data_IF_336994954219
#
_entry.id   IF_336994954219
#
_cell.length_a   1.000
_cell.length_b   1.000
_cell.length_c   1.000
_cell.angle_alpha   90.00
_cell.angle_beta   90.00
_cell.angle_gamma   90.00
#
_symmetry.space_group_name_H-M   'P 1'
#
loop_
_entity.id
_entity.type
_entity.pdbx_description
1 polymer ?
#
# COMPACT_ATOMS: atom_id res chain seq x y z
N UNK A 1 2.13 -24.29 20.00
CA UNK A 1 1.90 -24.71 18.49
C UNK A 1 0.55 -24.02 18.09
N UNK A 2 0.45 -23.51 17.53
CA UNK A 2 -1.03 -22.45 17.64
C UNK A 2 -1.93 -23.09 16.20
N UNK A 3 -2.99 -23.95 16.57
CA UNK A 3 -3.63 -24.87 15.64
C UNK A 3 -4.28 -23.87 14.58
N UNK A 4 -4.69 -22.91 14.87
CA UNK A 4 -5.53 -21.52 13.75
C UNK A 4 -5.82 -20.37 14.35
N UNK A 5 -5.39 -19.49 14.17
CA UNK A 5 -6.26 -18.30 15.00
C UNK A 5 -7.26 -17.31 14.10
N UNK A 6 -8.60 -17.59 13.76
CA UNK A 6 -9.50 -16.37 13.26
C UNK A 6 -9.48 -14.95 13.41
N UNK A 7 -9.19 -14.54 12.10
CA UNK A 7 -8.98 -12.75 11.90
C UNK A 7 -10.45 -12.25 12.10
N UNK A 8 -11.40 -13.10 10.97
CA UNK A 8 -13.03 -12.61 10.29
C UNK A 8 -13.83 -13.88 10.68
N UNK A 9 -14.77 -14.07 10.42
CA UNK A 9 -15.69 -15.14 10.34
C UNK A 9 -15.34 -16.26 9.47
N UNK A 10 -14.12 -15.80 8.33
CA UNK A 10 -14.12 -16.27 6.94
C UNK A 10 -12.87 -16.13 6.46
N UNK A 11 -11.93 -15.76 7.70
CA UNK A 11 -10.54 -15.29 7.42
C UNK A 11 -9.78 -15.82 8.60
N UNK A 12 -8.46 -16.90 8.27
CA UNK A 12 -7.49 -17.56 9.32
C UNK A 12 -6.17 -17.38 9.45
N UNK A 13 -5.16 -17.44 9.95
CA UNK A 13 -3.96 -18.04 10.02
C UNK A 13 -3.86 -19.11 10.63
N UNK A 14 -2.52 -20.17 10.15
CA UNK A 14 -2.02 -21.04 10.40
C UNK A 14 -1.77 -21.93 9.48
N UNK A 15 -1.65 -23.55 10.49
CA UNK A 15 -1.90 -24.69 9.08
C UNK A 15 -3.19 -24.94 8.52
N UNK A 16 -3.34 -25.21 7.12
CA UNK A 16 -4.52 -25.57 6.18
C UNK A 16 -5.23 -26.90 6.91
N UNK A 17 -6.27 -26.42 7.21
CA UNK A 17 -6.90 -27.92 7.91
C UNK A 17 -8.20 -27.72 7.06
N UNK A 18 -9.03 -28.87 7.08
CA UNK A 18 -10.32 -28.66 5.93
C UNK A 18 -11.09 -27.56 7.74
N UNK A 19 -12.20 -27.30 6.71
CA UNK A 19 -12.93 -26.95 5.56
C UNK A 19 -11.99 -25.81 5.53
N UNK A 20 -10.72 -25.22 6.14
CA UNK A 20 -10.02 -24.07 5.52
C UNK A 20 -9.03 -24.41 4.77
N UNK A 21 -9.28 -23.43 3.43
CA UNK A 21 -8.02 -23.55 2.56
C UNK A 21 -7.26 -22.22 2.40
N UNK A 22 -5.85 -22.81 2.23
CA UNK A 22 -4.80 -21.69 1.70
C UNK A 22 -5.45 -20.24 0.90
N UNK A 23 -4.93 -18.93 1.18
CA UNK A 23 -5.38 -17.90 0.27
C UNK A 23 -4.75 -18.43 -1.29
N UNK A 24 -3.40 -18.72 -1.27
CA UNK A 24 -3.03 -19.06 -2.46
C UNK A 24 -3.60 -19.96 -3.68
N UNK A 25 -4.90 -20.62 -3.28
CA UNK A 25 -5.56 -21.42 -4.23
C UNK A 25 -7.03 -20.42 -4.61
N UNK A 26 -7.07 -18.59 -4.43
CA UNK A 26 -8.13 -18.34 -4.72
C UNK A 26 -7.31 -17.01 -5.54
N UNK A 27 -8.05 -17.02 -6.65
CA UNK A 27 -8.07 -15.64 -7.01
C UNK A 27 -8.53 -14.60 -6.38
N UNK A 28 -6.69 -13.75 -6.59
CA UNK A 28 -6.57 -12.65 -5.58
C UNK A 28 -5.96 -11.60 -7.02
N UNK A 29 -6.47 -10.77 -6.58
CA UNK A 29 -5.91 -8.95 -7.59
C UNK A 29 -5.22 -8.71 -5.89
N UNK A 30 -3.72 -8.44 -6.11
CA UNK A 30 -3.21 -7.73 -5.37
C UNK A 30 -2.65 -6.13 -5.84
N UNK A 31 -3.14 -5.27 -4.89
CA UNK A 31 -3.28 -4.12 -5.32
C UNK A 31 -0.92 -3.02 -4.89
N UNK A 32 -0.75 -3.14 -5.88
CA UNK A 32 0.93 -2.96 -5.63
C UNK A 32 0.99 -1.49 -6.13
N UNK A 33 2.35 -0.34 -5.20
CA UNK A 33 2.27 0.48 -5.03
C UNK A 33 2.31 1.15 -3.97
N UNK A 34 3.00 2.34 -3.51
CA UNK A 34 3.05 3.12 -2.40
C UNK A 34 1.90 4.30 -2.26
N UNK A 35 1.92 5.12 -1.13
CA UNK A 35 0.95 5.92 -0.93
C UNK A 35 0.46 7.23 -1.95
N UNK A 36 -0.72 7.83 -2.40
CA UNK A 36 -1.07 8.47 -3.31
C UNK A 36 -1.15 8.05 -4.60
N UNK A 37 -0.47 6.53 -5.54
CA UNK A 37 -0.62 6.05 -6.76
C UNK A 37 -1.88 6.01 -7.22
N UNK A 38 -3.42 5.91 -5.89
CA UNK A 38 -4.66 5.97 -6.76
C UNK A 38 -5.48 4.70 -6.26
N UNK A 39 -4.45 4.03 -5.35
CA UNK A 39 -5.43 2.68 -4.64
C UNK A 39 -7.00 2.47 -4.16
N UNK A 40 -6.91 3.17 -3.65
CA UNK A 40 -8.53 3.38 -2.97
C UNK A 40 -9.67 3.74 -4.58
N UNK A 41 -9.15 4.91 -5.11
CA UNK A 41 -9.81 5.46 -6.17
C UNK A 41 -10.25 4.20 -7.25
N UNK A 42 -9.28 3.35 -7.21
CA UNK A 42 -9.12 1.88 -8.25
C UNK A 42 -10.27 1.23 -7.56
N UNK A 43 -9.79 0.62 -6.04
CA UNK A 43 -11.19 -0.04 -5.24
C UNK A 43 -12.61 0.81 -5.58
N UNK A 44 -12.91 2.10 -5.73
CA UNK A 44 -14.11 2.19 -5.63
C UNK A 44 -14.55 2.51 -6.94
N UNK A 45 -13.82 2.34 -8.13
CA UNK A 45 -14.15 2.28 -10.03
C UNK A 45 -14.28 0.95 -10.28
N UNK A 46 -13.53 0.20 -9.13
CA UNK A 46 -14.11 -1.53 -9.74
C UNK A 46 -15.29 -2.07 -9.05
N UNK A 47 -15.76 -1.20 -7.72
CA UNK A 47 -17.17 -1.84 -6.97
C UNK A 47 -18.06 -0.56 -8.08
N UNK A 48 -17.85 0.69 -8.62
CA UNK A 48 -18.54 1.46 -9.35
C UNK A 48 -19.06 0.36 -10.52
N UNK A 49 -17.99 0.04 -11.11
CA UNK A 49 -17.80 -1.06 -12.58
C UNK A 49 -18.70 -2.36 -12.30
N UNK A 50 -19.29 -2.61 -10.71
CA UNK A 50 -20.00 -3.89 -10.73
C UNK A 50 -19.38 -4.98 -10.64
N UNK A 51 -17.60 -5.16 -10.53
CA UNK A 51 -17.16 -5.93 -10.04
C UNK A 51 -17.94 -6.47 -8.38
N UNK A 52 -18.07 -7.81 -7.99
CA UNK A 52 -18.25 -8.11 -6.85
C UNK A 52 -16.67 -9.12 -6.11
N UNK A 53 -16.06 -8.23 -5.25
CA UNK A 53 -15.06 -8.82 -4.48
C UNK A 53 -14.96 -8.69 -2.99
N UNK A 54 -14.29 -9.43 -2.41
CA UNK A 54 -14.13 -9.19 -1.23
C UNK A 54 -12.63 -9.10 -0.82
N UNK A 55 -12.27 -7.62 0.17
CA UNK A 55 -11.73 -7.10 0.37
C UNK A 55 -10.72 -7.37 1.30
N UNK A 56 -9.39 -7.87 1.60
CA UNK A 56 -8.60 -8.80 2.64
C UNK A 56 -8.57 -7.56 3.38
N UNK A 57 -7.89 -7.50 4.57
CA UNK A 57 -7.84 -7.04 6.06
C UNK A 57 -5.95 -6.21 5.12
N UNK A 58 -6.16 -4.87 5.31
CA UNK A 58 -5.45 -4.09 4.72
C UNK A 58 -3.78 -4.17 5.51
N UNK A 59 -2.80 -4.12 4.63
CA UNK A 59 -1.25 -4.23 5.08
C UNK A 59 -1.54 -3.62 6.77
N UNK A 60 -2.21 -3.01 7.44
CA UNK A 60 -1.94 -1.91 8.54
C UNK A 60 -2.63 -3.52 9.76
N UNK A 61 -3.97 -4.29 9.71
CA UNK A 61 -4.68 -4.68 10.20
C UNK A 61 -4.05 -6.20 10.09
N UNK A 62 -3.49 -6.42 8.82
CA UNK A 62 -2.13 -8.11 8.92
C UNK A 62 -0.95 -7.98 9.30
N UNK A 63 -0.69 -6.44 9.70
CA UNK A 63 0.50 -6.25 10.18
C UNK A 63 0.59 -6.15 12.18
N UNK A 64 -0.69 -5.87 12.31
CA UNK A 64 -1.13 -5.83 13.81
C UNK A 64 -1.34 -7.37 14.17
N UNK A 65 -2.47 -8.03 13.54
CA UNK A 65 -2.81 -9.23 13.74
C UNK A 65 -1.63 -10.11 13.41
N UNK A 66 -0.83 -10.34 12.75
CA UNK A 66 0.00 -11.52 12.22
C UNK A 66 1.57 -11.27 12.42
N UNK A 67 1.96 -9.59 11.80
CA UNK A 67 3.44 -9.70 11.92
C UNK A 67 4.33 -9.53 13.20
N UNK A 68 3.41 -8.43 14.08
CA UNK A 68 3.50 -7.89 15.24
C UNK A 68 3.69 -9.14 16.29
N UNK A 69 2.33 -9.39 16.00
CA UNK A 69 2.02 -10.83 17.14
C UNK A 69 2.57 -12.02 17.22
N UNK A 70 3.03 -12.34 16.08
CA UNK A 70 4.05 -13.71 15.80
C UNK A 70 5.68 -13.28 16.71
N UNK A 71 5.73 -12.10 15.82
CA UNK A 71 7.31 -11.60 16.30
C UNK A 71 7.07 -11.69 18.28
N UNK A 72 6.16 -10.81 18.88
CA UNK A 72 5.85 -11.13 20.46
C UNK A 72 5.79 -12.26 20.77
N UNK A 73 4.62 -13.47 20.27
CA UNK A 73 4.84 -14.78 20.62
C UNK A 73 6.41 -15.56 20.43
N UNK A 74 6.82 -15.02 19.33
CA UNK A 74 8.38 -16.10 19.11
C UNK A 74 9.93 -15.45 20.43
N UNK A 75 9.21 -14.19 20.99
CA UNK A 75 9.83 -13.12 21.90
C UNK A 75 9.50 -13.46 23.50
N UNK A 76 8.49 -14.33 23.40
CA UNK A 76 7.44 -15.34 24.25
C UNK A 76 7.14 -14.23 25.42
N UNK A 77 6.41 -13.07 24.22
CA UNK A 77 5.53 -12.05 24.79
C UNK A 77 4.29 -12.30 25.10
N UNK A 78 3.16 -11.74 25.96
CA UNK A 78 1.87 -11.86 24.82
C UNK A 78 1.43 -10.57 24.07
N UNK A 79 0.94 -11.14 23.18
CA UNK A 79 0.14 -10.40 21.99
C UNK A 79 -0.35 -9.27 22.62
N UNK A 80 -0.27 -8.96 22.22
CA UNK A 80 -0.83 -7.03 22.61
C UNK A 80 -0.94 -5.80 21.60
N UNK A 81 -1.88 -4.97 21.17
CA UNK A 81 -2.01 -4.08 20.16
C UNK A 81 -0.84 -3.18 20.62
N UNK A 82 -0.02 -2.98 19.66
CA UNK A 82 0.87 -1.84 20.10
C UNK A 82 0.91 -0.47 18.71
N UNK A 83 0.58 0.34 19.78
CA UNK A 83 0.34 1.55 19.48
C UNK A 83 1.78 3.01 19.38
N UNK A 84 3.05 2.06 20.08
CA UNK A 84 3.93 2.75 19.44
C UNK A 84 4.77 2.80 18.09
N UNK A 85 4.75 3.71 17.30
CA UNK A 85 5.46 3.36 15.90
C UNK A 85 7.03 3.32 16.05
N UNK A 86 7.60 3.37 16.81
CA UNK A 86 9.26 3.07 16.88
C UNK A 86 9.00 1.14 16.95
N UNK A 87 8.29 0.99 18.18
CA UNK A 87 8.02 -0.78 18.18
C UNK A 87 7.52 -1.29 17.15
N UNK A 88 6.43 -0.51 16.63
CA UNK A 88 5.79 -1.67 15.24
C UNK A 88 6.92 -1.60 14.00
N UNK A 89 8.00 -0.20 14.10
CA UNK A 89 8.66 -0.77 13.29
C UNK A 89 9.73 -1.21 13.34
N UNK A 90 10.30 -1.84 14.83
CA UNK A 90 10.85 -2.63 15.13
C UNK A 90 10.64 -4.26 14.87
N UNK A 91 9.42 -4.49 15.36
CA UNK A 91 8.89 -5.86 14.63
C UNK A 91 8.99 -5.56 13.56
N UNK A 92 8.47 -5.06 12.68
CA UNK A 92 7.89 -5.34 11.46
C UNK A 92 9.89 -5.56 10.43
N UNK A 93 10.71 -4.86 10.96
CA UNK A 93 11.74 -5.37 10.66
C UNK A 93 12.34 -6.67 11.29
N UNK A 94 12.42 -6.78 12.65
CA UNK A 94 12.79 -8.43 12.77
C UNK A 94 12.27 -9.17 11.49
N UNK A 95 10.71 -9.28 11.62
CA UNK A 95 9.83 -10.29 10.72
C UNK A 95 10.75 -10.26 8.98
N UNK A 96 11.21 -9.25 8.80
CA UNK A 96 11.51 -9.23 7.91
C UNK A 96 12.90 -9.45 7.37
N UNK A 97 13.64 -9.48 8.60
CA UNK A 97 15.18 -10.68 8.76
C UNK A 97 14.76 -11.71 8.96
N UNK A 98 13.97 -12.01 9.78
CA UNK A 98 13.42 -13.82 9.29
C UNK A 98 12.60 -14.34 8.09
N UNK A 99 11.82 -13.37 7.49
CA UNK A 99 10.49 -14.08 6.28
C UNK A 99 11.27 -12.36 5.52
N UNK A 100 12.01 -13.02 4.50
CA UNK A 100 13.02 -11.78 3.13
C UNK A 100 11.55 -11.32 2.56
N UNK A 101 9.84 -11.91 2.48
CA UNK A 101 9.18 -11.66 1.60
C UNK A 101 7.88 -11.19 2.22
N UNK A 102 8.31 -10.47 3.52
CA UNK A 102 7.19 -9.46 4.04
C UNK A 102 6.22 -10.18 4.27
N UNK A 103 5.75 -9.23 3.96
CA UNK A 103 4.01 -8.53 3.87
C UNK A 103 3.38 -9.82 3.34
N UNK A 104 4.19 -10.37 1.77
CA UNK A 104 3.90 -11.52 0.95
C UNK A 104 3.96 -12.83 1.61
N UNK A 105 4.80 -13.38 2.73
CA UNK A 105 4.86 -14.15 4.06
C UNK A 105 3.86 -13.96 4.37
N UNK A 106 3.42 -12.61 5.45
CA UNK A 106 2.38 -13.17 5.89
C UNK A 106 1.20 -13.10 5.13
N UNK A 107 0.51 -12.93 3.85
CA UNK A 107 -0.11 -13.33 2.87
C UNK A 107 -0.49 -14.72 2.67
N UNK A 108 0.88 -15.56 2.61
CA UNK A 108 0.90 -16.74 2.05
C UNK A 108 0.66 -17.47 3.59
N UNK A 109 0.33 -16.98 5.12
CA UNK A 109 -0.37 -17.84 5.67
C UNK A 109 -1.74 -17.58 6.12
N UNK A 110 -2.40 -16.67 4.86
CA UNK A 110 -3.83 -16.87 5.48
C UNK A 110 -4.54 -18.19 4.85
N UNK A 111 -5.55 -18.57 5.51
CA UNK A 111 -6.74 -19.40 5.43
C UNK A 111 -7.95 -18.66 5.20
N UNK A 112 -8.66 -19.16 4.03
CA UNK A 112 -10.27 -18.72 3.87
C UNK A 112 -10.95 -19.86 4.03
N UNK A 113 -11.65 -19.77 4.67
CA UNK A 113 -13.10 -20.57 4.87
C UNK A 113 -14.22 -20.41 3.61
N UNK A 114 -14.33 -20.77 2.94
CA UNK A 114 -15.13 -21.09 1.60
C UNK A 114 -16.79 -20.62 1.79
N UNK A 115 -17.46 -21.74 2.97
CA UNK A 115 -18.77 -21.42 3.29
C UNK A 115 -19.12 -20.33 3.58
N UNK A 116 -18.35 -19.37 4.05
CA UNK A 116 -18.44 -17.90 4.57
C UNK A 116 -17.96 -16.99 4.09
N UNK A 117 -17.68 -16.93 2.77
CA UNK A 117 -16.53 -16.35 2.02
C UNK A 117 -17.79 -15.21 1.11
N UNK A 118 -17.72 -13.73 1.18
CA UNK A 118 -18.90 -13.13 0.96
C UNK A 118 -19.19 -13.24 -1.04
N UNK A 119 -17.59 -13.22 -1.24
CA UNK A 119 -17.24 -13.62 -2.84
C UNK A 119 -15.89 -14.28 -3.00
N UNK A 120 -15.55 -15.21 -3.98
CA UNK A 120 -14.75 -15.63 -4.55
C UNK A 120 -13.92 -15.05 -5.07
N UNK A 121 -13.62 -13.94 -5.92
CA UNK A 121 -12.64 -13.18 -5.92
C UNK A 121 -12.05 -12.01 -4.86
N UNK A 122 -10.93 -12.19 -4.65
CA UNK A 122 -10.34 -11.30 -3.45
C UNK A 122 -9.38 -10.60 -4.09
N UNK A 123 -9.22 -9.41 -2.86
CA UNK A 123 -8.46 -8.19 -3.71
C UNK A 123 -7.61 -7.64 -2.04
N UNK A 124 -6.51 -7.45 -2.00
CA UNK A 124 -5.40 -7.26 -1.37
C UNK A 124 -5.05 -5.79 -1.54
N UNK A 125 -5.07 -4.61 -0.57
CA UNK A 125 -3.85 -3.33 -0.64
C UNK A 125 -2.91 -3.66 0.19
N UNK A 126 -1.79 -3.78 -0.25
CA UNK A 126 -0.75 -3.98 1.01
C UNK A 126 0.77 -3.66 0.35
N UNK A 127 1.28 -4.69 -0.89
CA UNK A 127 2.56 -4.53 -1.32
C UNK A 127 3.23 -3.50 -2.19
N UNK A 128 4.39 -3.29 -1.52
CA UNK A 128 5.07 -1.84 -1.86
C UNK A 128 6.64 -2.00 -2.48
N UNK A 129 7.26 -3.46 -2.37
CA UNK A 129 8.84 -3.31 -2.56
C UNK A 129 8.74 -4.54 -3.31
N UNK A 130 10.30 -4.89 -3.75
CA UNK A 130 10.79 -5.34 -4.95
C UNK A 130 10.50 -6.92 -4.28
N UNK A 131 10.77 -7.00 -2.92
CA UNK A 131 11.10 -8.46 -2.32
C UNK A 131 9.79 -8.97 -1.73
N UNK A 132 8.47 -7.54 -1.38
CA UNK A 132 7.44 -8.22 -1.38
C UNK A 132 6.66 -8.67 -3.12
N UNK A 133 6.88 -8.29 -3.62
CA UNK A 133 6.44 -8.65 -4.95
C UNK A 133 6.97 -9.66 -5.57
N UNK A 134 8.27 -10.00 -5.66
CA UNK A 134 8.31 -11.30 -6.08
C UNK A 134 8.30 -12.65 -5.13
N UNK A 135 8.46 -12.80 -3.43
CA UNK A 135 7.75 -13.57 -3.03
C UNK A 135 6.64 -13.40 -3.08
N UNK A 136 5.10 -12.87 -3.24
CA UNK A 136 3.93 -12.99 -3.68
C UNK A 136 3.76 -13.68 -5.04
N UNK A 137 4.81 -13.35 -5.77
CA UNK A 137 4.78 -13.71 -7.57
C UNK A 137 4.99 -15.39 -7.28
N UNK A 138 5.85 -15.59 -6.21
CA UNK A 138 5.89 -17.09 -6.47
C UNK A 138 5.12 -18.01 -5.64
N UNK A 139 4.94 -17.33 -4.11
CA UNK A 139 3.83 -18.31 -3.18
C UNK A 139 2.33 -18.24 -3.24
N UNK A 140 1.90 -17.04 -4.32
CA UNK A 140 0.57 -16.81 -4.99
C UNK A 140 0.56 -17.47 -6.39
N UNK A 141 0.35 -18.38 -6.36
CA UNK A 141 0.48 -18.86 -8.29
C UNK A 141 -0.82 -18.13 -8.74
N UNK A 142 -2.19 -18.37 -8.19
CA UNK A 142 -3.02 -17.42 -8.53
C UNK A 142 -3.34 -15.92 -8.87
N UNK A 143 -2.50 -15.29 -8.07
CA UNK A 143 -2.58 -13.75 -7.75
C UNK A 143 -2.20 -13.13 -8.77
N UNK A 144 -3.27 -12.03 -9.41
CA UNK A 144 -2.56 -10.77 -9.78
C UNK A 144 -2.29 -9.81 -9.74
N UNK A 145 -2.00 -9.28 -10.17
CA UNK A 145 -0.95 -7.86 -9.48
C UNK A 145 -1.10 -6.38 -10.46
N UNK A 146 -1.88 -6.07 -10.05
CA UNK A 146 -2.20 -4.33 -10.27
C UNK A 146 -1.60 -3.81 -9.83
N UNK A 147 -0.26 -3.33 -10.68
CA UNK A 147 0.79 -2.19 -10.56
C UNK A 147 0.51 -0.48 -10.94
N UNK A 148 -0.04 0.43 -9.63
CA UNK A 148 -0.27 1.62 -9.85
C UNK A 148 0.96 2.41 -9.28
N UNK A 149 0.89 3.51 -10.54
CA UNK A 149 2.07 4.18 -11.10
C UNK A 149 1.35 5.47 -10.50
N UNK A 150 2.43 6.30 -10.46
CA UNK A 150 2.23 8.15 -10.93
C UNK A 150 3.38 8.94 -9.87
N UNK A 151 3.92 9.75 -10.80
CA UNK A 151 4.84 10.88 -10.48
C UNK A 151 4.57 11.46 -8.88
N UNK A 152 6.02 11.84 -8.67
CA UNK A 152 6.27 12.38 -6.88
C UNK A 152 5.19 13.54 -6.89
N UNK A 153 5.28 14.41 -7.33
CA UNK A 153 4.87 15.33 -7.55
C UNK A 153 3.35 15.36 -7.58
N UNK A 154 2.90 14.37 -8.58
CA UNK A 154 1.45 13.94 -8.38
C UNK A 154 0.87 13.39 -7.50
N UNK A 155 1.85 12.65 -6.42
CA UNK A 155 1.69 12.06 -5.25
C UNK A 155 1.48 12.64 -4.26
N UNK A 156 2.22 14.05 -4.22
CA UNK A 156 1.90 14.66 -3.41
C UNK A 156 1.05 16.12 -3.17
N UNK A 157 0.48 16.16 -4.33
CA UNK A 157 -0.44 17.03 -4.35
C UNK A 157 -1.98 15.70 -4.14
N UNK A 158 -2.26 14.73 -4.24
CA UNK A 158 -2.93 14.11 -4.13
C UNK A 158 -3.15 13.86 -2.87
N UNK A 159 -1.89 13.61 -2.07
CA UNK A 159 -2.48 14.02 -0.68
C UNK A 159 -2.51 14.97 -0.20
N UNK A 160 -2.13 16.15 -0.58
CA UNK A 160 -2.44 17.48 -0.29
C UNK A 160 -3.98 17.89 -0.46
N UNK A 161 -4.62 17.42 -1.35
CA UNK A 161 -5.84 17.30 -1.92
C UNK A 161 -7.07 16.25 -0.65
N UNK A 162 -5.86 15.30 -0.19
CA UNK A 162 -6.83 14.17 0.81
C UNK A 162 -7.50 15.16 2.12
N UNK A 163 -7.45 15.78 2.48
CA UNK A 163 -8.36 16.89 3.47
C UNK A 163 -8.18 15.78 4.40
N UNK A 164 -6.91 16.29 5.45
CA UNK A 164 -7.29 15.76 7.11
C UNK A 164 -8.22 17.00 7.40
N UNK A 165 -8.95 16.15 8.18
CA UNK A 165 -10.29 17.44 9.14
C UNK A 165 -9.73 18.31 9.97
N UNK A 166 -8.41 18.42 9.74
CA UNK A 166 -7.60 19.17 11.08
C UNK A 166 -7.08 20.37 10.76
N UNK A 167 -6.90 20.82 9.28
CA UNK A 167 -6.18 21.97 8.99
C UNK A 167 -7.53 22.42 7.98
N UNK A 168 -8.23 23.93 8.83
CA UNK A 168 -8.84 24.57 8.56
C UNK A 168 -8.24 25.69 8.91
N UNK A 169 -6.95 26.29 9.02
CA UNK A 169 -6.16 27.27 9.39
C UNK A 169 -6.53 28.49 8.37
N UNK A 170 -7.50 29.52 8.92
CA UNK A 170 -7.79 30.72 8.56
C UNK A 170 -6.40 31.67 8.21
N UNK A 171 -6.32 32.35 7.32
CA UNK A 171 -5.24 33.28 6.61
C UNK A 171 -4.67 34.09 7.51
N UNK A 172 -3.23 33.94 7.70
CA UNK A 172 -2.59 35.00 8.58
C UNK A 172 -1.75 35.17 7.19
N UNK A 173 -1.50 36.42 6.37
CA UNK A 173 -0.61 36.65 5.09
C UNK A 173 0.80 36.21 5.56
N UNK A 174 1.58 34.58 5.48
CA UNK A 174 2.98 34.83 5.91
C UNK A 174 3.76 35.15 4.63
N UNK A 175 4.89 36.13 5.18
CA UNK A 175 5.80 36.72 4.51
C UNK A 175 6.29 35.30 3.22
N UNK A 176 6.01 36.06 1.97
CA UNK A 176 7.09 35.38 1.27
C UNK A 176 8.37 34.77 1.31
N UNK A 177 8.05 33.27 1.96
CA UNK A 177 9.32 32.48 2.04
C UNK A 177 9.68 32.63 0.17
N UNK A 178 11.09 33.14 0.15
CA UNK A 178 11.96 32.75 -0.84
C UNK A 178 12.85 31.18 -0.83
N UNK A 179 11.94 30.30 -0.23
CA UNK A 179 12.25 28.98 0.45
C UNK A 179 11.83 27.98 -0.14
N UNK A 180 12.12 27.44 -1.06
CA UNK A 180 12.32 26.06 -1.69
C UNK A 180 12.26 25.14 -1.05
N UNK A 181 11.28 23.90 -1.76
CA UNK A 181 11.53 22.65 -1.52
C UNK A 181 12.50 22.14 -0.34
N UNK A 182 13.96 22.33 -0.45
CA UNK A 182 14.99 22.01 0.20
C UNK A 182 14.81 23.00 1.36
N UNK A 183 14.51 24.31 1.03
CA UNK A 183 14.54 24.69 2.98
C UNK A 183 13.11 24.57 3.39
N UNK A 184 12.52 23.58 2.99
CA UNK A 184 11.32 23.38 4.12
C UNK A 184 11.52 21.72 4.61
N UNK A 185 12.46 21.04 3.47
CA UNK A 185 12.54 19.65 3.44
C UNK A 185 14.24 19.38 2.32
N UNK A 186 15.20 19.29 3.85
CA UNK A 186 16.63 18.92 3.07
C UNK A 186 16.66 18.05 2.00
N UNK A 187 15.75 16.77 2.46
CA UNK A 187 15.77 15.57 1.66
C UNK A 187 15.34 15.78 0.35
N UNK A 188 14.65 17.22 0.10
CA UNK A 188 13.87 17.37 -1.55
C UNK A 188 15.02 17.43 -2.47
N UNK A 189 16.14 18.03 -2.01
CA UNK A 189 17.32 18.12 -2.82
C UNK A 189 17.67 17.24 -4.28
N UNK A 190 17.81 17.96 -5.50
CA UNK A 190 17.27 16.76 -6.69
C UNK A 190 16.53 15.98 -6.57
N UNK A 191 15.43 15.82 -6.04
CA UNK A 191 14.21 14.59 -6.16
C UNK A 191 13.07 15.29 -6.92
N UNK A 192 12.87 16.59 -7.07
CA UNK A 192 12.07 17.28 -7.65
C UNK A 192 12.64 18.22 -9.32
N UNK A 193 11.64 17.92 -10.01
CA UNK A 193 12.43 19.37 -11.33
C UNK A 193 12.24 20.79 -10.61
N UNK A 194 12.90 21.66 -11.40
CA UNK A 194 12.81 22.94 -11.08
C UNK A 194 11.17 23.32 -11.23
N UNK A 195 10.29 23.04 -12.15
CA UNK A 195 9.15 23.19 -13.10
C UNK A 195 8.38 22.23 -11.46
N UNK A 196 8.16 21.35 -11.10
CA UNK A 196 7.81 20.10 -10.44
C UNK A 196 8.13 21.09 -9.04
N UNK A 197 8.79 21.81 -8.40
CA UNK A 197 9.40 22.57 -7.09
C UNK A 197 8.31 23.69 -7.10
N UNK A 198 8.86 24.56 -8.55
CA UNK A 198 8.03 25.74 -8.75
C UNK A 198 6.82 25.68 -8.50
N UNK A 199 5.69 24.35 -9.11
CA UNK A 199 4.32 23.77 -9.04
C UNK A 199 3.79 23.67 -7.47
N UNK A 200 4.81 23.19 -6.76
CA UNK A 200 4.85 22.82 -5.33
C UNK A 200 4.51 24.17 -4.73
N UNK A 201 5.66 25.46 -4.71
CA UNK A 201 5.60 25.98 -4.14
C UNK A 201 4.51 27.14 -4.37
N UNK A 202 4.05 26.97 -5.32
CA UNK A 202 2.90 27.96 -6.44
C UNK A 202 1.79 27.66 -5.16
N UNK A 203 1.67 26.34 -5.09
CA UNK A 203 0.48 26.04 -4.11
C UNK A 203 0.17 26.74 -2.45
N UNK A 204 1.55 27.15 -2.65
CA UNK A 204 2.20 27.49 -0.77
C UNK A 204 1.52 29.54 -0.95
N UNK A 205 2.36 29.47 -2.25
CA UNK A 205 2.36 31.21 -2.19
C UNK A 205 0.81 31.60 -2.71
N UNK A 206 -0.12 30.61 -3.13
CA UNK A 206 -1.39 30.99 -3.53
C UNK A 206 -2.39 30.87 -2.28
N UNK A 207 -1.68 30.36 -1.69
CA UNK A 207 -2.28 30.02 -0.16
C UNK A 207 -3.06 28.87 0.22
N UNK A 208 -3.18 28.23 -1.20
CA UNK A 208 -3.85 27.14 -1.57
C UNK A 208 -3.99 25.64 -0.24
N UNK A 209 -2.47 25.61 -0.05
CA UNK A 209 -1.82 24.67 1.39
C UNK A 209 -1.19 25.72 2.44
N UNK A 210 -0.72 24.84 3.49
CA UNK A 210 0.14 25.91 4.19
C UNK A 210 1.76 24.71 3.50
N UNK A 211 2.65 25.49 4.74
CA UNK A 211 4.21 25.14 4.27
C UNK A 211 4.56 23.91 4.87
N UNK A 212 4.03 24.18 6.39
CA UNK A 212 3.88 22.44 6.85
C UNK A 212 3.41 21.24 6.59
N UNK A 213 2.02 21.51 5.96
CA UNK A 213 1.04 20.57 5.36
C UNK A 213 2.06 19.88 4.09
N UNK A 214 2.25 20.99 3.11
CA UNK A 214 3.78 20.78 2.23
C UNK A 214 4.67 19.71 2.99
N UNK A 215 5.16 20.47 3.77
CA UNK A 215 6.52 19.66 4.23
C UNK A 215 6.17 18.24 5.08
N UNK A 216 4.77 17.99 5.49
CA UNK A 216 4.61 16.96 5.51
C UNK A 216 3.97 16.05 5.26
N UNK A 217 3.37 15.94 4.07
CA UNK A 217 3.21 15.66 3.08
C UNK A 217 4.59 15.01 2.16
N UNK A 218 5.35 16.19 1.56
CA UNK A 218 6.56 15.57 1.15
C UNK A 218 7.40 14.13 2.38
N UNK A 219 7.35 14.57 3.78
CA UNK A 219 8.25 13.89 4.03
C UNK A 219 7.87 12.41 3.91
N UNK A 220 6.49 12.69 3.81
CA UNK A 220 5.49 10.79 3.54
C UNK A 220 6.68 10.40 2.62
N UNK A 221 6.08 10.86 1.35
CA UNK A 221 6.41 10.54 -0.35
C UNK A 221 7.98 9.91 -0.11
N UNK A 222 8.95 10.79 0.37
CA UNK A 222 10.42 11.13 0.32
C UNK A 222 10.74 9.76 1.38
N UNK A 223 10.16 9.72 2.68
CA UNK A 223 10.65 8.46 3.77
C UNK A 223 10.08 7.30 2.47
N UNK A 224 8.48 6.95 1.91
CA UNK A 224 8.70 5.74 0.70
C UNK A 224 9.44 5.97 0.17
N UNK A 225 10.05 6.58 -0.76
CA UNK A 225 10.96 6.22 -1.77
C UNK A 225 12.42 5.89 -0.79
N UNK A 226 12.80 6.25 0.05
CA UNK A 226 13.95 5.80 0.67
C UNK A 226 13.54 4.25 0.93
N UNK A 227 12.46 4.15 1.60
CA UNK A 227 12.42 2.29 1.28
C UNK A 227 11.59 1.74 1.00
N UNK A 228 11.10 2.48 -0.20
CA UNK A 228 10.77 1.14 -1.23
C UNK A 228 11.13 1.56 -2.95
N UNK A 229 11.51 0.75 -3.34
CA UNK A 229 11.50 1.17 -5.11
C UNK A 229 10.61 0.58 -6.09
N UNK A 230 9.68 1.60 -6.31
CA UNK A 230 8.58 1.01 -6.82
C UNK A 230 8.66 0.84 -8.61
N UNK A 231 9.73 1.81 -8.79
CA UNK A 231 9.86 1.30 -10.20
C UNK A 231 10.96 -0.46 -10.21
N UNK A 232 11.48 -0.78 -9.27
CA UNK A 232 11.60 -1.80 -9.18
C UNK A 232 10.95 -3.03 -9.19
N UNK A 233 10.14 -2.74 -8.06
CA UNK A 233 8.85 -3.47 -8.03
C UNK A 233 7.94 -3.62 -8.91
N UNK A 234 7.70 -2.90 -9.92
CA UNK A 234 7.26 -3.00 -11.69
C UNK A 234 7.81 -4.15 -12.43
N UNK A 235 9.27 -3.64 -12.03
CA UNK A 235 10.31 -4.55 -13.51
C UNK A 235 10.73 -5.93 -12.61
N UNK A 236 10.57 -6.29 -11.69
CA UNK A 236 10.77 -7.50 -10.57
C UNK A 236 9.33 -8.41 -10.74
N UNK A 237 8.39 -8.08 -11.27
CA UNK A 237 7.06 -8.18 -11.62
C UNK A 237 6.96 -8.93 -13.00
N UNK A 238 7.14 -8.04 -13.78
CA UNK A 238 7.54 -8.05 -15.49
C UNK A 238 8.31 -9.04 -15.43
N UNK A 239 8.83 -9.07 -15.09
CA UNK A 239 10.50 -10.71 -15.38
C UNK A 239 9.67 -11.91 -14.82
N UNK A 240 8.55 -12.04 -13.62
CA UNK A 240 8.58 -12.95 -12.73
C UNK A 240 7.12 -13.26 -13.65
N UNK A 241 6.23 -13.06 -14.09
CA UNK A 241 5.07 -12.85 -15.01
C UNK A 241 4.53 -12.43 -15.94
N UNK A 242 4.58 -11.46 -16.70
CA UNK A 242 3.59 -10.49 -17.58
C UNK A 242 2.14 -10.91 -17.69
N UNK A 243 1.83 -12.25 -18.23
CA UNK A 243 0.65 -12.46 -17.95
C UNK A 243 0.10 -12.67 -16.38
N UNK A 244 0.36 -11.99 -15.50
CA UNK A 244 -0.71 -12.14 -14.62
C UNK A 244 -0.28 -10.66 -13.89
N UNK A 245 0.05 -9.97 -14.52
CA UNK A 245 0.71 -8.67 -14.31
C UNK A 245 -0.34 -7.68 -15.39
N UNK A 246 -1.25 -6.24 -14.19
CA UNK A 246 -1.54 -5.24 -15.28
C UNK A 246 -0.66 -3.89 -14.79
N UNK A 247 -1.15 -2.70 -15.72
CA UNK A 247 0.10 -1.83 -15.06
C UNK A 247 -1.42 -0.84 -15.46
N UNK A 248 -1.35 0.40 -14.79
CA UNK A 248 -1.96 1.03 -14.44
C UNK A 248 -1.16 2.60 -14.02
N UNK A 249 -1.07 3.30 -15.30
CA UNK A 249 -0.44 4.72 -14.84
C UNK A 249 -1.92 5.70 -14.42
N UNK A 250 -2.25 5.90 -13.42
CA UNK A 250 -2.85 6.90 -12.69
C UNK A 250 -3.34 8.02 -13.38
N UNK A 251 -2.04 8.63 -14.38
CA UNK A 251 -2.03 10.09 -15.04
C UNK A 251 -2.35 9.57 -16.10
N UNK A 252 -2.09 8.78 -16.81
CA UNK A 252 -2.78 8.54 -18.13
C UNK A 252 -3.97 8.07 -18.59
N UNK A 253 -4.45 7.32 -17.33
CA UNK A 253 -5.36 6.43 -17.03
C UNK A 253 -6.94 6.53 -16.38
N UNK A 254 -8.02 7.03 -16.96
CA UNK A 254 -8.97 7.55 -16.07
C UNK A 254 -9.26 6.19 -14.83
N UNK A 255 -9.75 6.17 -13.74
CA UNK A 255 -9.87 4.69 -12.99
C UNK A 255 -11.21 3.99 -12.87
N UNK A 256 -11.66 4.48 -14.03
CA UNK A 256 -13.39 3.76 -15.00
C UNK A 256 -11.81 2.91 -16.00
N UNK A 257 -10.81 3.47 -16.61
CA UNK A 257 -10.08 2.60 -17.60
C UNK A 257 -9.40 1.70 -16.71
N UNK A 258 -8.91 1.96 -16.02
CA UNK A 258 -8.15 0.93 -15.40
C UNK A 258 -8.96 -0.37 -14.44
N UNK A 259 -10.28 -0.07 -14.44
CA UNK A 259 -11.29 -1.14 -13.96
C UNK A 259 -11.56 -2.11 -15.42
N UNK A 260 -11.54 -1.19 -16.29
CA UNK A 260 -12.03 -2.37 -17.56
C UNK A 260 -10.70 -3.05 -17.82
N UNK A 261 -9.57 -2.55 -17.60
CA UNK A 261 -8.32 -3.34 -17.89
C UNK A 261 -8.49 -4.27 -17.30
N UNK A 262 -8.85 -4.35 -15.16
CA UNK A 262 -8.64 -5.21 -14.38
C UNK A 262 -9.96 -6.43 -14.62
N UNK A 263 -10.98 -5.66 -15.17
CA UNK A 263 -12.41 -6.75 -15.61
C UNK A 263 -11.34 -7.84 -16.80
N UNK A 264 -10.81 -7.45 -17.84
CA UNK A 264 -10.64 -7.67 -18.87
C UNK A 264 -9.87 -8.97 -18.74
N UNK A 265 -8.74 -8.86 -17.65
CA UNK A 265 -7.49 -9.68 -17.25
C UNK A 265 -7.92 -10.53 -16.18
N UNK A 266 -8.73 -10.02 -15.00
CA UNK A 266 -8.60 -11.19 -14.00
C UNK A 266 -10.19 -11.51 -13.72
N UNK A 267 -11.16 -10.88 -14.19
CA UNK A 267 -12.53 -11.51 -14.07
C UNK A 267 -12.72 -12.78 -14.75
#
# INVERSE_FOLDING_TARGET
MFKQRTITSWLAVGEALAPWRPLAEWPLLILVGVTGVGKSTTVEALQTAGLSFTLLPNRRELTDELIIGQMQTAAGEAVQLVTDRIKRFDYTAQYRQKYPGGMAHALSQLLVLPSELPTAQLIFDGLRGVEEVTYAAELLPRAYFLVLEAPLVVRVKRLLGRGDAFDKVSSIAQKRAEVGLVGLIPEAAGVFTAEEEAELMGLVADGVVSAEDLQGKLKIVLTERANYDPDGAREALLQVGRERVILGDTVALSPEEIAALVRDRWV
#
